data_IF_043158540346
#
_entry.id   IF_043158540346
#
_cell.length_a   1.000
_cell.length_b   1.000
_cell.length_c   1.000
_cell.angle_alpha   90.00
_cell.angle_beta   90.00
_cell.angle_gamma   90.00
#
_symmetry.space_group_name_H-M   'P 1'
#
loop_
_entity.id
_entity.type
_entity.pdbx_description
1 polymer ?
#
# COMPACT_ATOMS: atom_id res chain seq x y z
N UNK A 1 12.30 -0.35 8.78
CA UNK A 1 11.96 -0.92 7.01
C UNK A 1 10.82 -0.76 7.03
N UNK A 2 10.86 -0.62 5.87
CA UNK A 2 9.91 -0.94 5.60
C UNK A 2 8.96 -2.11 5.17
N UNK A 3 9.50 -2.88 5.07
CA UNK A 3 9.16 -4.50 5.01
C UNK A 3 8.92 -5.33 6.20
N UNK A 4 7.57 -6.39 6.67
CA UNK A 4 8.40 -6.83 8.24
C UNK A 4 9.35 -8.54 7.62
N UNK A 5 10.50 -8.01 7.77
CA UNK A 5 11.28 -9.45 7.25
C UNK A 5 10.94 -10.33 7.74
N UNK A 6 10.12 -10.45 9.30
CA UNK A 6 9.72 -11.79 9.40
C UNK A 6 8.38 -12.39 8.90
N UNK A 7 7.55 -11.85 8.69
CA UNK A 7 6.01 -11.79 8.06
C UNK A 7 6.69 -12.26 6.75
N UNK A 8 7.57 -11.56 5.69
CA UNK A 8 7.97 -11.66 4.45
C UNK A 8 8.40 -13.36 4.47
N UNK A 9 9.71 -14.02 5.62
CA UNK A 9 9.65 -15.02 5.56
C UNK A 9 9.15 -15.80 5.54
N UNK A 10 8.04 -15.76 6.57
CA UNK A 10 7.08 -16.64 7.03
C UNK A 10 5.64 -17.09 5.43
N UNK A 11 5.75 -15.92 4.85
CA UNK A 11 5.47 -15.89 3.90
C UNK A 11 6.07 -16.66 2.56
N UNK A 12 7.14 -16.69 2.58
CA UNK A 12 8.37 -17.25 1.75
C UNK A 12 8.61 -18.34 1.94
N UNK A 13 8.44 -19.26 2.86
CA UNK A 13 8.41 -20.48 3.44
C UNK A 13 6.96 -20.88 2.90
N UNK A 14 5.95 -20.50 2.89
CA UNK A 14 4.84 -20.99 3.12
C UNK A 14 4.51 -21.26 1.84
N UNK A 15 4.82 -20.64 0.24
CA UNK A 15 4.28 -20.25 -0.52
C UNK A 15 5.25 -19.99 -1.66
N UNK A 16 6.52 -20.28 -1.40
CA UNK A 16 8.22 -20.28 -2.14
C UNK A 16 8.26 -18.80 -2.83
N UNK A 17 9.82 -18.64 -3.13
CA UNK A 17 9.86 -17.52 -3.37
C UNK A 17 9.69 -17.50 -4.73
N UNK A 18 9.58 -18.21 -6.05
CA UNK A 18 8.83 -17.56 -6.99
C UNK A 18 7.14 -17.36 -7.57
N UNK A 19 7.00 -17.98 -6.43
CA UNK A 19 5.62 -17.86 -5.92
C UNK A 19 4.93 -15.99 -5.37
N UNK A 20 6.24 -15.84 -4.67
CA UNK A 20 6.61 -14.34 -3.96
C UNK A 20 6.39 -13.55 -5.15
N UNK A 21 7.61 -13.43 -5.74
CA UNK A 21 7.61 -13.08 -6.53
C UNK A 21 6.91 -12.49 -7.50
N UNK A 22 6.28 -13.71 -8.15
CA UNK A 22 4.60 -12.97 -8.89
C UNK A 22 3.76 -12.28 -8.29
N UNK A 23 3.06 -12.69 -6.70
CA UNK A 23 2.81 -12.01 -6.16
C UNK A 23 3.52 -10.35 -5.96
N UNK A 24 4.32 -10.35 -5.47
CA UNK A 24 5.11 -8.92 -5.55
C UNK A 24 4.53 -8.34 -6.76
N UNK A 25 4.98 -9.00 -8.32
CA UNK A 25 5.25 -7.97 -9.67
C UNK A 25 3.37 -8.03 -9.67
N UNK A 26 2.43 -8.52 -9.35
CA UNK A 26 0.59 -8.55 -9.39
C UNK A 26 0.63 -7.14 -8.49
N UNK A 27 1.21 -7.35 -7.17
CA UNK A 27 0.91 -5.78 -6.55
C UNK A 27 1.27 -4.87 -7.19
N UNK A 28 2.47 -4.94 -6.82
CA UNK A 28 3.29 -3.46 -8.16
C UNK A 28 2.50 -3.11 -8.82
N UNK A 29 1.76 -3.53 -10.02
CA UNK A 29 1.20 -3.41 -11.25
C UNK A 29 -0.50 -2.97 -10.63
N UNK A 30 -0.97 -3.60 -9.89
CA UNK A 30 -1.61 -3.04 -8.96
C UNK A 30 -1.93 -1.77 -8.52
N UNK A 31 -1.45 -1.90 -7.60
CA UNK A 31 -0.54 -0.27 -6.44
C UNK A 31 -0.49 0.83 -7.27
N UNK A 32 0.37 -0.10 -8.36
CA UNK A 32 0.48 1.52 -9.24
C UNK A 32 -0.41 2.46 -9.73
N UNK A 33 -1.66 1.51 -10.83
CA UNK A 33 -2.65 2.10 -10.80
C UNK A 33 -3.52 2.76 -10.07
N UNK A 34 -3.60 2.09 -9.23
CA UNK A 34 -4.27 2.71 -7.84
C UNK A 34 -3.86 3.95 -6.76
N UNK A 35 -2.92 4.15 -7.06
CA UNK A 35 -1.90 5.58 -6.04
C UNK A 35 -2.06 6.53 -7.25
N UNK A 36 -2.16 6.35 -8.60
CA UNK A 36 -2.75 6.90 -9.56
C UNK A 36 -4.16 7.83 -9.34
N UNK A 37 -5.00 6.92 -9.49
CA UNK A 37 -6.62 7.00 -9.07
C UNK A 37 -6.90 7.70 -7.84
N UNK A 38 -5.76 7.06 -6.73
CA UNK A 38 -5.95 7.74 -5.15
C UNK A 38 -5.81 9.16 -5.04
N UNK A 39 -4.58 9.50 -6.14
CA UNK A 39 -4.26 11.55 -6.34
C UNK A 39 -5.28 12.05 -6.72
N UNK A 40 -5.91 11.33 -7.64
CA UNK A 40 -7.25 11.81 -8.40
C UNK A 40 -8.54 12.27 -7.40
N UNK A 41 -8.80 11.53 -6.80
CA UNK A 41 -9.79 10.95 -5.96
C UNK A 41 -9.25 12.03 -4.81
N UNK A 42 -8.48 12.29 -4.34
CA UNK A 42 -8.46 12.88 -3.05
C UNK A 42 -8.45 14.75 -4.24
N UNK A 43 -7.37 15.18 -5.34
CA UNK A 43 -7.51 16.15 -5.89
C UNK A 43 -9.37 17.11 -6.08
N UNK A 44 -10.01 15.89 -6.25
CA UNK A 44 -11.82 15.77 -6.87
C UNK A 44 -12.64 15.79 -5.10
N UNK A 45 -11.43 15.43 -3.99
CA UNK A 45 -12.18 15.47 -2.41
C UNK A 45 -13.20 14.30 -2.84
N UNK A 46 -13.52 13.32 -3.49
CA UNK A 46 -14.13 11.80 -3.74
C UNK A 46 -13.82 11.02 -2.52
N UNK A 47 -14.70 11.67 -1.44
CA UNK A 47 -13.90 10.88 -0.10
C UNK A 47 -13.94 9.45 -0.30
N UNK A 48 -15.04 9.03 -0.80
CA UNK A 48 -16.23 7.50 -1.28
C UNK A 48 -14.83 6.81 -1.70
N UNK A 49 -13.94 7.45 -2.92
CA UNK A 49 -13.59 7.07 -3.87
C UNK A 49 -11.93 6.63 -3.24
N UNK A 50 -11.36 7.46 -2.34
CA UNK A 50 -10.45 7.49 -1.44
C UNK A 50 -10.75 6.34 -0.08
N UNK A 51 -11.41 6.15 0.70
CA UNK A 51 -11.66 5.55 1.54
C UNK A 51 -11.44 3.96 0.71
N UNK A 52 -12.15 3.72 -0.55
CA UNK A 52 -12.45 2.17 -1.51
C UNK A 52 -10.98 1.93 -1.90
N UNK A 53 -10.06 3.05 -2.39
CA UNK A 53 -8.89 2.68 -2.83
C UNK A 53 -7.84 2.48 -1.72
N UNK A 54 -8.51 3.34 -0.65
CA UNK A 54 -7.17 3.01 0.50
C UNK A 54 -7.77 1.87 1.23
N UNK A 55 -8.76 1.40 1.29
CA UNK A 55 -9.22 -0.10 1.83
C UNK A 55 -8.29 -1.54 0.90
N UNK A 56 -8.57 -1.18 -0.35
CA UNK A 56 -7.91 -2.04 -1.24
C UNK A 56 -6.24 -2.34 -1.51
N UNK A 57 -5.61 -0.99 -0.97
CA UNK A 57 -4.55 -0.88 -0.94
C UNK A 57 -3.68 -1.20 0.72
N UNK A 58 -4.32 -0.85 1.53
CA UNK A 58 -4.28 -1.73 2.76
C UNK A 58 -3.91 -3.06 2.89
N UNK A 59 -5.25 -3.69 2.44
CA UNK A 59 -5.00 -5.10 2.12
C UNK A 59 -4.01 -5.70 1.22
N UNK A 60 -4.16 -5.13 0.46
CA UNK A 60 -3.14 -5.71 -0.49
C UNK A 60 -1.23 -5.79 -0.16
N UNK A 61 -1.48 -4.25 0.61
CA UNK A 61 0.13 -3.90 1.67
C UNK A 61 0.43 -5.12 2.30
N UNK A 62 -0.74 -5.42 3.66
CA UNK A 62 -0.69 -6.42 4.60
C UNK A 62 -0.40 -7.65 3.70
N UNK A 63 -0.93 -8.05 2.95
CA UNK A 63 -0.64 -9.21 2.69
C UNK A 63 0.94 -9.23 1.62
N UNK A 64 1.53 -8.75 1.60
CA UNK A 64 2.95 -8.72 1.09
C UNK A 64 4.09 -8.04 2.54
N UNK A 65 3.36 -8.11 3.18
CA UNK A 65 4.55 -8.14 4.86
C UNK A 65 4.50 -5.98 4.84
N UNK A 66 4.05 -5.36 3.73
CA UNK A 66 4.44 -4.11 3.80
C UNK A 66 3.43 -3.08 5.04
N UNK A 67 3.37 -3.84 6.28
CA UNK A 67 2.65 -3.40 7.33
C UNK A 67 2.94 -1.54 7.75
N UNK A 68 4.34 -1.00 7.26
CA UNK A 68 4.06 0.57 7.49
C UNK A 68 3.27 1.26 6.25
N UNK A 69 2.98 0.92 5.18
CA UNK A 69 2.48 0.91 3.88
C UNK A 69 1.05 0.96 4.23
N UNK A 70 0.44 -0.49 4.83
CA UNK A 70 -0.62 -0.83 5.06
C UNK A 70 -1.50 0.51 6.36
N UNK A 71 -0.44 0.64 7.11
CA UNK A 71 -1.12 1.57 8.04
C UNK A 71 -1.08 2.60 7.48
N UNK A 72 -0.32 3.99 6.87
CA UNK A 72 -0.38 4.74 5.89
C UNK A 72 -1.85 4.83 5.42
N UNK A 73 -2.26 3.37 5.00
CA UNK A 73 -3.60 3.86 4.03
C UNK A 73 -4.65 3.33 4.89
N UNK A 74 -4.47 2.82 5.58
CA UNK A 74 -5.28 2.69 7.12
C UNK A 74 -6.00 4.34 7.67
N UNK A 75 -4.77 4.87 7.72
CA UNK A 75 -5.10 6.25 8.10
C UNK A 75 -5.72 6.78 6.99
N UNK A 76 -5.49 6.96 5.83
CA UNK A 76 -5.87 7.53 4.78
C UNK A 76 -7.82 6.80 4.94
N UNK A 77 -7.89 5.66 4.86
CA UNK A 77 -9.16 5.29 4.74
C UNK A 77 -10.36 5.36 6.18
N UNK A 78 -9.34 5.75 7.35
CA UNK A 78 -10.04 6.46 8.07
C UNK A 78 -10.73 7.98 8.61
N UNK A 79 -9.56 8.88 7.88
CA UNK A 79 -10.16 10.19 7.29
C UNK A 79 -10.91 10.69 6.31
N UNK A 80 -10.85 9.54 5.28
CA UNK A 80 -11.54 9.28 4.23
C UNK A 80 -13.37 9.36 4.93
N UNK A 81 -13.65 8.50 5.44
CA UNK A 81 -14.43 7.58 6.01
C UNK A 81 -15.41 8.60 7.11
N UNK A 82 -14.03 9.50 7.75
CA UNK A 82 -14.74 10.26 8.76
C UNK A 82 -15.06 11.51 8.02
N UNK A 83 -14.90 11.94 6.54
CA UNK A 83 -15.35 12.90 5.97
C UNK A 83 -14.26 14.34 5.84
N UNK A 84 -12.79 13.92 6.37
CA UNK A 84 -11.54 14.49 6.99
C UNK A 84 -10.66 14.31 5.92
N UNK A 85 -10.72 15.74 4.84
CA UNK A 85 -9.90 16.00 4.01
C UNK A 85 -8.26 16.63 4.13
N UNK A 86 -8.54 16.99 5.12
CA UNK A 86 -7.55 18.29 5.53
C UNK A 86 -5.81 17.35 5.35
N UNK A 87 -5.63 16.17 5.47
CA UNK A 87 -4.58 15.47 5.58
C UNK A 87 -4.25 14.41 4.57
N UNK A 88 -5.46 14.49 3.98
CA UNK A 88 -5.03 13.12 2.68
C UNK A 88 -3.62 13.48 1.49
N UNK A 89 -3.89 14.80 1.21
CA UNK A 89 -2.59 14.95 0.66
C UNK A 89 -1.38 14.90 1.26
N UNK A 90 -0.99 14.92 2.48
CA UNK A 90 -0.18 15.02 3.38
C UNK A 90 0.23 13.22 3.32
N UNK A 91 -0.88 12.35 4.00
CA UNK A 91 -0.81 10.53 3.95
C UNK A 91 -0.24 10.22 2.67
N UNK A 92 -0.93 10.60 1.41
CA UNK A 92 -0.60 10.39 0.14
C UNK A 92 0.65 10.43 -0.23
N UNK A 93 1.69 11.59 -0.11
CA UNK A 93 3.01 11.65 0.11
C UNK A 93 3.91 10.93 0.66
N UNK A 94 3.04 10.40 1.84
CA UNK A 94 3.89 9.68 2.89
C UNK A 94 3.91 8.05 2.26
N UNK A 95 2.72 7.61 1.77
CA UNK A 95 2.40 6.58 0.87
C UNK A 95 3.32 5.99 -0.20
N UNK A 96 3.32 7.33 -1.11
CA UNK A 96 4.35 7.10 -2.01
C UNK A 96 5.68 7.32 -1.93
N UNK A 97 5.98 7.72 -0.82
CA UNK A 97 7.35 7.94 -0.39
C UNK A 97 7.85 6.57 0.24
N UNK A 98 6.59 6.15 1.07
CA UNK A 98 6.55 4.58 1.68
C UNK A 98 6.63 2.89 1.00
N UNK A 99 5.96 3.65 -0.50
CA UNK A 99 6.03 2.50 -1.32
C UNK A 99 6.98 2.62 -2.12
N UNK A 100 7.91 3.24 -2.32
CA UNK A 100 8.98 3.31 -3.17
C UNK A 100 10.33 2.75 -2.57
N UNK A 101 10.33 2.87 -1.20
CA UNK A 101 11.47 2.30 -0.02
C UNK A 101 10.32 0.82 -0.07
N UNK A 102 9.59 0.21 0.52
CA UNK A 102 8.86 -0.91 0.35
C UNK A 102 9.28 -1.65 -1.01
N UNK A 103 9.51 -1.41 -2.10
CA UNK A 103 9.46 -1.74 -3.46
C UNK A 103 10.71 -2.24 -3.53
N UNK A 104 11.44 -0.93 -3.14
CA UNK A 104 13.17 -1.24 -3.41
C UNK A 104 13.78 -2.50 -2.50
N UNK A 105 13.25 -2.22 -1.37
CA UNK A 105 13.41 -3.47 0.11
C UNK A 105 13.29 -4.76 -0.58
N UNK A 106 12.11 -4.91 -1.18
CA UNK A 106 11.55 -6.41 -1.64
C UNK A 106 12.52 -6.85 -2.91
N UNK A 107 13.02 -6.16 -3.75
CA UNK A 107 13.54 -6.26 -4.76
C UNK A 107 15.05 -6.86 -4.49
N UNK A 108 15.13 -6.31 -3.36
CA UNK A 108 16.62 -7.07 -2.49
C UNK A 108 16.55 -8.24 -1.75
N UNK A 109 15.27 -8.51 -1.29
CA UNK A 109 14.86 -9.72 -0.58
C UNK A 109 14.32 -10.81 -1.11
N UNK A 110 13.72 -10.69 -2.48
CA UNK A 110 12.96 -11.14 -3.57
C UNK A 110 12.92 -11.24 -4.69
#
# INVERSE_FOLDING_TARGET
MSVDHVQLKSLMDIIGRDTLSRVKQSYFNDSQAKLVSLKTAIETQDLHQVEQLSHSLKSSSSNLALSTLAGVFAHMESDASQGQAENLSNLYQSAVDEYGQAIAELDTLI
#
